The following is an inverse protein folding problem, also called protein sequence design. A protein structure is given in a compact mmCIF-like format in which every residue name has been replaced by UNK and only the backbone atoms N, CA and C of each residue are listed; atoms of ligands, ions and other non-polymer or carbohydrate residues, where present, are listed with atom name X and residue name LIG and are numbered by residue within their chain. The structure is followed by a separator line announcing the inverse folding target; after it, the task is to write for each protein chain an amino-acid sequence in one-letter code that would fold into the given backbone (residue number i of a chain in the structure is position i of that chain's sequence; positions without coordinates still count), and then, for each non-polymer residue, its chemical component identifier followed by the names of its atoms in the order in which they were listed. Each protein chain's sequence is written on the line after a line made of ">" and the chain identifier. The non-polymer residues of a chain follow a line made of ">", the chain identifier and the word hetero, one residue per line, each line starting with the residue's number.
data_IF_234998650046
#
_entry.id   IF_234998650046
#
_cell.length_a   1.000
_cell.length_b   1.000
_cell.length_c   1.000
_cell.angle_alpha   90.00
_cell.angle_beta   90.00
_cell.angle_gamma   90.00
#
_symmetry.space_group_name_H-M   'P 1'
#
loop_
_entity.id
_entity.type
_entity.pdbx_description
1 polymer ?
#
# COMPACT_ATOMS: atom_id res chain seq x y z
N UNK A 1 8.61 16.54 -5.29
CA UNK A 1 8.46 16.41 -3.69
C UNK A 1 7.09 15.59 -3.52
N UNK A 2 6.84 14.97 -3.91
CA UNK A 2 4.67 14.48 -3.88
C UNK A 2 4.68 13.13 -2.57
N UNK A 3 5.78 13.02 -1.65
CA UNK A 3 5.28 12.23 -0.86
C UNK A 3 4.25 12.42 -0.03
N UNK A 4 3.17 11.99 0.77
CA UNK A 4 2.10 12.36 1.20
C UNK A 4 0.94 11.18 1.37
N UNK A 5 0.76 11.41 2.14
CA UNK A 5 -0.59 10.56 2.57
C UNK A 5 -1.06 9.81 1.57
N UNK A 6 -1.50 8.63 1.44
CA UNK A 6 -2.02 7.52 0.44
C UNK A 6 -3.13 6.61 1.30
N UNK A 7 -4.51 6.75 0.97
CA UNK A 7 -4.74 5.90 1.65
C UNK A 7 -6.15 5.45 1.36
N UNK A 8 -6.43 3.77 1.70
CA UNK A 8 -7.92 3.37 0.96
C UNK A 8 -8.12 3.10 2.05
N UNK A 9 -9.70 1.93 2.14
CA UNK A 9 -10.63 1.48 2.67
C UNK A 9 -11.34 0.19 1.56
N UNK A 10 -11.25 -0.78 2.16
CA UNK A 10 -11.61 -2.03 1.51
C UNK A 10 -13.70 -2.04 1.76
N UNK A 11 -13.95 -1.98 0.45
CA UNK A 11 -15.60 -1.68 0.66
C UNK A 11 -16.11 -2.69 0.96
N UNK A 12 -15.89 -4.00 0.61
CA UNK A 12 -16.15 -5.60 1.31
C UNK A 12 -15.79 -5.30 3.06
N UNK A 13 -15.47 -4.72 3.48
CA UNK A 13 -15.59 -4.89 5.17
C UNK A 13 -14.73 -6.39 5.46
N UNK A 14 -13.98 -6.77 4.54
CA UNK A 14 -13.41 -7.89 4.90
C UNK A 14 -11.91 -7.97 5.32
N UNK A 15 -11.28 -8.06 7.10
CA UNK A 15 -10.10 -8.24 7.19
C UNK A 15 -8.92 -8.40 6.09
N UNK A 16 -9.64 -10.06 5.52
CA UNK A 16 -8.89 -10.12 4.19
C UNK A 16 -8.39 -9.71 3.31
N UNK A 17 -9.35 -9.31 2.73
CA UNK A 17 -8.94 -8.04 1.71
C UNK A 17 -7.94 -6.77 1.96
N UNK A 18 -8.25 -6.27 3.34
CA UNK A 18 -6.89 -5.37 4.03
C UNK A 18 -5.75 -6.15 3.76
N UNK A 19 -5.41 -7.63 4.76
CA UNK A 19 -4.44 -8.45 4.51
C UNK A 19 -3.65 -8.59 2.97
N UNK A 20 -4.36 -8.63 1.94
CA UNK A 20 -4.27 -8.55 0.54
C UNK A 20 -3.57 -7.42 -0.07
N UNK A 21 -4.35 -6.51 0.39
CA UNK A 21 -4.26 -4.80 0.00
C UNK A 21 -2.87 -4.78 0.72
N UNK A 22 -2.33 -5.05 1.96
CA UNK A 22 -1.55 -4.79 2.53
C UNK A 22 -0.22 -5.34 1.79
N UNK A 23 -0.18 -6.73 1.10
CA UNK A 23 0.73 -7.35 0.92
C UNK A 23 0.79 -6.65 -0.81
N UNK A 24 0.01 -6.91 -1.27
CA UNK A 24 -0.01 -6.10 -2.37
C UNK A 24 0.83 -4.81 -2.66
N UNK A 25 0.43 -4.12 -1.88
CA UNK A 25 1.31 -2.91 -1.33
C UNK A 25 2.93 -2.90 -1.17
N UNK A 26 3.36 -4.16 -0.43
CA UNK A 26 4.74 -4.19 -0.49
C UNK A 26 5.43 -4.59 -1.38
N UNK A 27 4.52 -5.40 -2.39
CA UNK A 27 5.50 -6.20 -3.60
C UNK A 27 5.36 -4.72 -4.08
N UNK A 28 4.33 -3.89 -4.71
CA UNK A 28 4.52 -2.66 -5.59
C UNK A 28 5.84 -1.99 -5.28
N UNK A 29 5.84 -1.62 -3.58
CA UNK A 29 6.84 -0.89 -3.03
C UNK A 29 8.38 -1.49 -3.50
N UNK A 30 8.48 -3.22 -3.20
CA UNK A 30 9.42 -3.66 -3.41
C UNK A 30 9.53 -3.94 -5.05
N UNK A 31 8.77 -3.01 -6.09
CA UNK A 31 8.98 -3.39 -7.48
C UNK A 31 9.65 -1.69 -7.66
N UNK A 32 9.31 -0.71 -6.99
CA UNK A 32 9.37 0.82 -7.42
C UNK A 32 10.96 0.53 -6.88
N UNK A 33 11.46 -0.08 -5.83
CA UNK A 33 12.92 0.09 -5.01
C UNK A 33 13.87 -0.40 -5.87
N UNK A 34 13.23 -1.58 -7.09
CA UNK A 34 14.06 -1.94 -7.69
C UNK A 34 14.16 -0.94 -9.13
N UNK A 35 13.74 0.13 -9.54
CA UNK A 35 13.48 1.32 -9.74
C UNK A 35 15.05 2.43 -9.33
N UNK A 36 15.94 3.01 -10.67
CA UNK A 36 16.10 4.23 -10.54
C UNK A 36 15.82 5.23 -9.91
N UNK A 37 15.72 5.62 -8.68
CA UNK A 37 15.13 6.53 -7.83
C UNK A 37 16.14 6.86 -6.94
N UNK A 38 16.32 8.71 -6.01
CA UNK A 38 16.28 8.80 -5.60
C UNK A 38 17.12 8.43 -4.53
N UNK A 39 18.37 9.11 -3.49
CA UNK A 39 18.54 8.12 -2.29
C UNK A 39 17.39 7.95 -1.14
N UNK A 40 16.65 9.58 -1.17
CA UNK A 40 15.91 10.27 -0.09
C UNK A 40 14.69 9.59 -0.64
N UNK A 41 14.10 9.34 -1.77
CA UNK A 41 12.81 8.63 -2.37
C UNK A 41 13.01 7.12 -2.05
N UNK A 42 14.14 6.36 -2.44
CA UNK A 42 14.27 5.08 -1.76
C UNK A 42 14.42 4.62 -0.29
N UNK A 43 14.27 5.55 0.03
CA UNK A 43 14.43 5.10 1.92
C UNK A 43 13.13 5.75 2.10
N UNK A 44 12.43 6.90 2.26
CA UNK A 44 10.99 7.00 2.09
C UNK A 44 10.05 5.76 1.46
N UNK A 45 10.40 5.10 0.64
CA UNK A 45 9.75 3.26 -0.20
C UNK A 45 10.04 2.69 1.58
N UNK A 46 11.49 2.68 1.30
CA UNK A 46 11.48 1.54 2.52
C UNK A 46 10.57 1.67 3.74
N UNK A 47 10.83 2.98 4.37
CA UNK A 47 10.08 3.37 5.97
C UNK A 47 8.83 2.70 5.63
N UNK A 48 8.38 3.42 4.30
CA UNK A 48 6.82 2.97 4.44
C UNK A 48 6.56 1.31 4.25
N UNK A 49 7.19 0.64 3.54
CA UNK A 49 7.17 -0.74 3.49
C UNK A 49 7.17 -1.70 4.87
N UNK A 50 7.87 -1.10 5.69
CA UNK A 50 8.19 -1.48 7.40
C UNK A 50 6.73 -1.16 7.84
N UNK A 51 6.67 0.12 7.55
CA UNK A 51 4.96 0.45 8.17
C UNK A 51 3.81 -0.62 7.62
N UNK A 52 3.88 -0.67 6.60
CA UNK A 52 2.91 -1.70 5.92
C UNK A 52 3.06 -3.45 6.18
N UNK A 53 3.72 -3.64 6.35
CA UNK A 53 4.53 -5.11 7.05
C UNK A 53 4.09 -5.45 8.71
N UNK A 54 4.55 -4.27 9.20
CA UNK A 54 3.93 -4.59 10.53
C UNK A 54 2.45 -3.65 11.17
N UNK A 55 1.85 -3.34 9.95
CA UNK A 55 0.46 -2.23 9.96
C UNK A 55 -0.52 -3.35 10.91
N UNK A 56 -0.39 -4.32 10.44
CA UNK A 56 -1.72 -5.40 11.08
C UNK A 56 -1.61 -6.14 12.26
N UNK A 57 0.00 -6.28 12.76
CA UNK A 57 0.11 -6.55 14.27
C UNK A 57 -0.02 -5.69 15.34
N UNK A 58 0.12 -4.25 14.80
CA UNK A 58 -0.46 -3.14 15.51
C UNK A 58 -1.74 -2.81 15.87
N UNK A 59 -2.52 -3.73 15.42
CA UNK A 59 -4.22 -3.68 15.75
C UNK A 59 -4.79 -1.89 15.90
N UNK A 60 -4.62 -1.73 14.76
CA UNK A 60 -5.18 -0.05 14.84
C UNK A 60 -6.05 0.12 13.99
N UNK A 61 -7.05 -1.06 13.32
CA UNK A 61 -8.15 -1.02 12.49
C UNK A 61 -9.45 -0.60 13.78
N UNK A 62 -9.70 0.57 13.36
CA UNK A 62 -11.33 0.83 13.77
C UNK A 62 -12.03 1.05 13.35
N UNK A 63 -13.42 0.22 12.63
CA UNK A 63 -14.25 -0.08 12.31
C UNK A 63 -14.27 -0.12 10.70
N UNK A 64 -14.15 0.83 9.22
CA UNK A 64 -13.88 0.40 8.13
C UNK A 64 -12.30 0.17 7.93
N UNK A 65 -12.10 -1.54 7.17
CA UNK A 65 -10.94 -1.68 6.66
C UNK A 65 -10.07 -0.83 6.18
N UNK A 66 -9.68 -0.22 6.48
CA UNK A 66 -8.68 0.69 6.31
C UNK A 66 -7.14 0.49 6.88
N UNK A 67 -6.67 1.51 5.86
CA UNK A 67 -5.08 1.50 5.66
C UNK A 67 -4.48 2.85 5.25
N UNK A 68 -3.72 3.62 5.80
CA UNK A 68 -2.70 4.16 4.99
C UNK A 68 -1.05 4.58 5.44
N UNK A 69 -0.47 4.86 3.85
CA UNK A 69 1.07 5.11 4.11
C UNK A 69 1.28 6.58 3.44
N UNK A 70 2.33 6.56 3.32
CA UNK A 70 3.18 7.93 2.47
C UNK A 70 3.57 7.74 1.16
N UNK A 71 3.18 7.86 -0.28
CA UNK A 71 3.60 7.60 -1.66
C UNK A 71 3.78 8.98 -2.19
N UNK A 72 4.79 9.09 -3.43
CA UNK A 72 4.66 9.83 -4.06
C UNK A 72 3.67 9.74 -5.24
N UNK A 73 3.61 10.54 -6.59
CA UNK A 73 2.78 10.59 -7.69
C UNK A 73 3.20 9.17 -8.13
N UNK A 74 3.85 8.39 -8.45
CA UNK A 74 4.49 7.42 -9.37
C UNK A 74 4.28 6.30 -9.04
N UNK A 75 4.21 6.48 -7.03
CA UNK A 75 4.53 4.82 -6.59
C UNK A 75 2.52 5.34 -6.11
N UNK A 76 2.12 6.35 -5.88
CA UNK A 76 0.08 6.20 -5.72
C UNK A 76 -0.48 5.71 -7.30
N UNK A 77 0.10 6.11 -8.29
CA UNK A 77 -0.38 5.23 -9.36
C UNK A 77 -0.39 3.66 -10.24
N UNK A 78 0.97 3.23 -9.24
CA UNK A 78 1.80 1.95 -9.34
C UNK A 78 0.30 1.21 -8.04
N UNK A 79 0.18 1.50 -6.73
CA UNK A 79 -0.46 1.29 -5.79
C UNK A 79 -2.19 0.81 -6.48
N UNK A 80 -2.75 2.32 -7.09
CA UNK A 80 -4.01 2.28 -7.09
C UNK A 80 -4.36 1.55 -8.94
N UNK A 81 -3.22 1.10 -9.63
CA UNK A 81 -3.70 0.30 -10.77
C UNK A 81 -3.11 -1.24 -9.79
N UNK A 82 -3.08 -1.46 -8.93
CA UNK A 82 -2.34 -2.89 -8.54
C UNK A 82 -3.91 -3.37 -7.52
N UNK A 83 -4.38 -1.97 -7.17
CA UNK A 83 -5.60 -2.76 -5.98
C UNK A 83 -6.76 -2.70 -7.59
N UNK A 84 -6.85 -1.83 -8.29
CA UNK A 84 -7.55 -2.11 -9.61
C UNK A 84 -8.00 -3.46 -10.19
N UNK A 85 -6.36 -3.61 -10.30
CA UNK A 85 -6.49 -5.33 -10.66
C UNK A 85 -6.33 -6.36 -9.89
N UNK A 86 -6.03 -6.23 -8.39
CA UNK A 86 -6.80 -7.27 -7.63
C UNK A 86 -8.05 -7.28 -7.26
N UNK A 87 -9.18 -6.27 -7.40
CA UNK A 87 -10.47 -6.11 -7.75
C UNK A 87 -10.90 -6.96 -8.74
N UNK A 88 -10.39 -6.51 -10.32
CA UNK A 88 -10.62 -7.17 -11.04
C UNK A 88 -10.41 -8.84 -11.28
N UNK A 89 -9.86 -8.97 -10.79
CA UNK A 89 -9.53 -10.51 -10.46
C UNK A 89 -10.16 -10.80 -9.28
N UNK A 90 -10.32 -10.33 -8.39
CA UNK A 90 -11.42 -11.29 -7.88
C UNK A 90 -10.70 -11.76 -6.29
N UNK A 91 -9.45 -10.81 -6.47
CA UNK A 91 -8.22 -11.20 -5.28
C UNK A 91 -8.59 -10.26 -4.17
N UNK A 92 -9.25 -9.28 -4.40
CA UNK A 92 -9.93 -8.52 -3.02
C UNK A 92 -11.46 -8.12 -4.05
N UNK A 93 -12.38 -7.96 -3.00
CA UNK A 93 -14.05 -8.10 -2.94
C UNK A 93 -14.42 -6.60 -3.39
#
# INVERSE_FOLDING_TARGET
>A
MGFGPFRWVCTSQEPDDLAQTDRISCEVIEDLLKTKVPEHVLQQYTDNKKWIEGAAENRLVVGSQARILYSDQEGRIALALAFNDAVRNGRVS
#
